data_IF_634557586738
#
_entry.id   IF_634557586738
#
_cell.length_a   1.000
_cell.length_b   1.000
_cell.length_c   1.000
_cell.angle_alpha   90.00
_cell.angle_beta   90.00
_cell.angle_gamma   90.00
#
_symmetry.space_group_name_H-M   'P 1'
#
loop_
_entity.id
_entity.type
_entity.pdbx_description
1 polymer ?
#
# COMPACT_ATOMS: atom_id res chain seq x y z
N UNK A 1 24.17 -25.28 11.20
CA UNK A 1 23.22 -24.86 10.06
C UNK A 1 22.25 -25.39 10.60
N UNK A 2 21.50 -23.81 10.83
CA UNK A 2 19.97 -23.39 11.17
C UNK A 2 18.88 -23.45 10.11
N UNK A 3 18.33 -23.73 9.66
CA UNK A 3 17.20 -23.93 8.32
C UNK A 3 16.17 -22.47 8.43
N UNK A 4 16.85 -22.03 7.63
CA UNK A 4 16.21 -20.54 7.28
C UNK A 4 14.73 -20.34 7.06
N UNK A 5 14.53 -21.62 6.40
CA UNK A 5 13.23 -21.92 6.43
C UNK A 5 11.99 -21.61 7.56
N UNK A 6 12.78 -21.85 9.00
CA UNK A 6 11.50 -22.33 9.90
C UNK A 6 11.50 -20.86 10.90
N UNK A 7 11.97 -19.55 10.41
CA UNK A 7 11.62 -18.22 11.27
C UNK A 7 10.52 -17.66 10.66
N UNK A 8 9.46 -17.77 9.88
CA UNK A 8 8.76 -16.65 9.40
C UNK A 8 7.53 -17.70 9.76
N UNK A 9 7.03 -18.25 10.24
CA UNK A 9 5.87 -19.45 10.28
C UNK A 9 5.75 -19.10 11.75
N UNK A 10 5.24 -17.56 12.49
CA UNK A 10 4.67 -17.63 13.83
C UNK A 10 3.88 -16.54 14.19
N UNK A 11 2.43 -16.42 13.97
CA UNK A 11 1.87 -15.18 14.83
C UNK A 11 0.74 -14.03 14.22
N UNK A 12 0.57 -14.25 12.86
CA UNK A 12 -0.44 -13.36 12.42
C UNK A 12 -1.76 -14.33 11.97
N UNK A 13 -2.79 -14.25 12.86
CA UNK A 13 -3.99 -14.67 11.81
C UNK A 13 -4.21 -13.77 11.25
N UNK A 14 -5.18 -13.81 9.93
CA UNK A 14 -5.13 -13.17 8.69
C UNK A 14 -5.92 -11.96 9.12
N UNK A 15 -5.68 -10.73 9.34
CA UNK A 15 -7.14 -9.62 9.16
C UNK A 15 -7.73 -10.28 7.97
N UNK A 16 -8.99 -10.58 8.58
CA UNK A 16 -9.89 -10.69 7.41
C UNK A 16 -9.97 -9.06 6.67
N UNK A 17 -9.91 -9.41 4.92
CA UNK A 17 -9.54 -8.42 4.29
C UNK A 17 -10.50 -7.01 5.10
N UNK A 18 -10.21 -6.35 6.02
CA UNK A 18 -10.49 -5.46 6.41
C UNK A 18 -11.02 -4.14 5.23
N UNK A 19 -12.53 -4.55 4.84
CA UNK A 19 -13.02 -3.70 3.38
C UNK A 19 -12.93 -2.09 4.35
N UNK A 20 -12.77 -1.60 3.82
CA UNK A 20 -12.36 0.23 3.64
C UNK A 20 -14.25 0.76 3.51
N UNK A 21 -14.41 0.70 4.89
CA UNK A 21 -16.45 1.17 4.81
C UNK A 21 -16.78 2.60 4.34
N UNK A 22 -16.85 2.54 2.96
CA UNK A 22 -17.28 3.66 2.21
C UNK A 22 -18.20 3.90 2.85
N UNK A 23 -19.30 3.81 2.89
CA UNK A 23 -20.62 4.61 3.21
C UNK A 23 -20.27 5.46 4.69
N UNK A 24 -19.54 4.72 5.76
CA UNK A 24 -19.01 5.65 6.61
C UNK A 24 -18.02 6.80 6.64
N UNK A 25 -17.20 6.75 5.55
CA UNK A 25 -16.39 7.82 4.77
C UNK A 25 -16.97 8.80 4.36
N UNK A 26 -17.89 8.52 3.60
CA UNK A 26 -19.07 9.09 2.86
C UNK A 26 -19.85 10.13 3.74
N UNK A 27 -20.24 9.13 4.98
CA UNK A 27 -21.26 10.47 6.39
C UNK A 27 -20.27 11.36 6.81
N UNK A 28 -18.73 10.37 6.83
CA UNK A 28 -17.42 11.66 7.92
C UNK A 28 -17.29 12.49 6.71
N UNK A 29 -16.86 12.67 5.72
CA UNK A 29 -16.94 13.65 4.90
C UNK A 29 -17.75 14.44 4.72
N UNK A 30 -18.75 14.03 4.58
CA UNK A 30 -20.19 15.29 4.35
C UNK A 30 -19.68 15.93 5.99
N UNK A 31 -19.87 15.32 6.90
CA UNK A 31 -19.66 16.27 7.97
C UNK A 31 -18.47 17.16 8.03
N UNK A 32 -16.93 16.47 7.94
CA UNK A 32 -16.23 17.88 7.74
C UNK A 32 -16.74 18.93 6.71
N UNK A 33 -16.98 18.50 5.23
CA UNK A 33 -17.28 19.80 4.36
C UNK A 33 -18.37 20.81 5.69
N UNK A 34 -19.58 20.03 5.75
CA UNK A 34 -20.15 21.15 6.59
C UNK A 34 -19.03 21.81 8.32
N UNK A 35 -18.48 21.13 8.40
CA UNK A 35 -17.85 21.68 10.03
C UNK A 35 -16.92 22.72 9.30
N UNK A 36 -16.16 22.65 8.25
CA UNK A 36 -15.50 23.74 7.21
C UNK A 36 -16.16 25.35 7.21
N UNK A 37 -17.50 24.99 6.76
CA UNK A 37 -18.32 26.04 6.71
C UNK A 37 -18.40 25.90 4.78
N UNK A 38 -17.84 25.23 4.35
CA UNK A 38 -18.84 24.53 2.76
C UNK A 38 -20.38 23.62 3.11
N UNK A 39 -21.04 24.49 2.35
CA UNK A 39 -22.22 23.38 1.86
C UNK A 39 -22.63 22.40 1.03
N UNK A 40 -22.51 20.87 1.86
CA UNK A 40 -22.31 20.15 0.91
C UNK A 40 -23.33 19.43 0.05
N UNK A 41 -24.51 20.35 -0.34
CA UNK A 41 -25.72 20.21 -1.10
C UNK A 41 -25.63 21.09 -2.65
N UNK A 42 -24.54 21.85 -2.24
CA UNK A 42 -24.24 22.60 -3.76
C UNK A 42 -23.48 22.09 -4.73
N UNK A 43 -24.56 21.77 -6.09
CA UNK A 43 -23.89 20.80 -6.89
C UNK A 43 -22.24 20.17 -7.07
N UNK A 44 -21.09 21.23 -7.13
CA UNK A 44 -19.83 20.71 -7.11
C UNK A 44 -19.58 19.63 -6.00
N UNK A 45 -20.21 19.77 -4.74
CA UNK A 45 -20.06 18.51 -3.78
C UNK A 45 -20.87 17.51 -3.41
N UNK A 46 -22.12 17.67 -4.10
CA UNK A 46 -22.94 16.55 -3.43
C UNK A 46 -22.14 14.99 -3.43
N UNK A 47 -21.69 14.83 -4.69
CA UNK A 47 -20.80 13.62 -5.05
C UNK A 47 -19.22 13.62 -4.53
N UNK A 48 -19.36 14.65 -3.94
CA UNK A 48 -17.60 14.92 -3.03
C UNK A 48 -17.35 14.05 -2.05
N UNK A 49 -18.14 13.59 -1.05
CA UNK A 49 -18.22 12.36 -0.21
C UNK A 49 -17.40 11.02 -0.69
N UNK A 50 -18.61 10.59 -1.59
CA UNK A 50 -18.60 9.48 -2.81
C UNK A 50 -17.38 9.54 -3.14
N UNK A 51 -16.49 10.63 -4.26
CA UNK A 51 -15.37 10.28 -4.45
C UNK A 51 -14.18 10.14 -3.72
N UNK A 52 -14.52 11.08 -2.45
CA UNK A 52 -13.59 10.93 -1.45
C UNK A 52 -13.25 9.32 -0.68
N UNK A 53 -14.29 8.67 -0.37
CA UNK A 53 -14.59 7.39 -0.06
C UNK A 53 -13.83 6.30 -1.12
N UNK A 54 -14.15 6.47 -2.25
CA UNK A 54 -13.23 5.60 -3.50
C UNK A 54 -12.09 5.88 -3.09
N UNK A 55 -11.56 7.40 -3.07
CA UNK A 55 -10.11 7.41 -3.38
C UNK A 55 -9.63 7.32 -2.26
N UNK A 56 -10.05 6.99 -0.89
CA UNK A 56 -9.55 6.38 0.16
C UNK A 56 -9.45 4.88 0.25
N UNK A 57 -10.66 3.95 -0.33
CA UNK A 57 -10.60 2.82 -0.65
C UNK A 57 -9.15 1.98 -1.85
N UNK A 58 -8.83 3.31 -2.56
CA UNK A 58 -8.19 3.27 -3.55
C UNK A 58 -6.44 3.20 -2.27
N UNK A 59 -5.82 4.21 -1.70
CA UNK A 59 -5.12 4.64 -1.64
C UNK A 59 -4.48 3.75 -0.16
N UNK A 60 -5.61 3.72 0.83
CA UNK A 60 -5.54 2.71 1.85
C UNK A 60 -5.79 0.99 1.19
N UNK A 61 -5.91 0.72 -0.24
CA UNK A 61 -6.13 -0.93 -0.03
C UNK A 61 -5.11 -1.60 0.08
N UNK A 62 -3.96 -1.48 0.22
CA UNK A 62 -2.56 -1.87 0.66
C UNK A 62 -2.29 -2.82 1.83
N UNK A 63 -3.21 -1.71 3.27
CA UNK A 63 -3.26 -1.78 4.51
C UNK A 63 -3.27 -3.20 5.18
N UNK A 64 -4.56 -3.82 4.28
CA UNK A 64 -4.60 -5.49 4.55
C UNK A 64 -3.60 -6.63 3.56
N UNK A 65 -3.35 -5.85 2.96
CA UNK A 65 -2.80 -6.86 1.66
C UNK A 65 -1.22 -7.20 2.53
N UNK A 66 -1.09 -9.26 1.98
CA UNK A 66 0.14 -9.27 2.08
C UNK A 66 1.12 -9.03 0.71
N UNK A 67 2.56 -8.05 1.44
CA UNK A 67 3.10 -8.19 0.18
C UNK A 67 4.18 -8.71 -0.50
N UNK A 68 4.40 -9.61 0.14
CA UNK A 68 4.70 -11.02 -0.08
C UNK A 68 4.37 -12.02 -1.47
N UNK A 69 2.96 -11.96 -1.75
CA UNK A 69 2.57 -12.56 -2.89
C UNK A 69 3.18 -11.79 -4.10
N UNK A 70 3.38 -11.10 -3.91
CA UNK A 70 4.00 -10.25 -5.05
C UNK A 70 5.58 -10.93 -5.73
N UNK A 71 6.26 -11.12 -4.56
CA UNK A 71 7.62 -12.00 -5.09
C UNK A 71 7.73 -13.42 -4.83
N UNK A 72 6.38 -14.12 -5.17
CA UNK A 72 6.39 -15.48 -5.68
C UNK A 72 6.93 -16.05 -6.86
N UNK A 73 7.20 -15.06 -7.73
CA UNK A 73 7.85 -15.10 -8.86
C UNK A 73 9.48 -14.97 -9.06
N UNK A 74 10.58 -15.91 -8.98
CA UNK A 74 11.70 -15.60 -8.86
C UNK A 74 12.29 -16.61 -10.36
N UNK A 75 13.63 -16.25 -10.11
CA UNK A 75 14.59 -16.80 -11.49
C UNK A 75 15.50 -17.64 -10.48
N UNK A 76 15.99 -18.41 -11.04
CA UNK A 76 17.41 -19.50 -10.41
C UNK A 76 18.20 -19.04 -11.12
N UNK A 77 19.41 -17.95 -10.52
CA UNK A 77 20.39 -17.63 -11.29
C UNK A 77 21.48 -17.71 -10.35
N UNK A 78 22.99 -17.91 -10.65
CA UNK A 78 23.85 -17.88 -10.20
C UNK A 78 24.73 -16.17 -10.26
N UNK A 79 23.74 -15.53 -9.45
CA UNK A 79 24.47 -14.04 -9.09
C UNK A 79 24.36 -13.76 -7.65
N UNK A 80 25.18 -13.39 -6.99
CA UNK A 80 26.31 -13.44 -5.89
C UNK A 80 26.10 -11.91 -5.87
N UNK A 81 26.33 -10.91 -6.40
CA UNK A 81 26.21 -9.68 -6.40
C UNK A 81 25.42 -8.51 -6.10
N UNK A 82 24.99 -7.36 -5.35
CA UNK A 82 23.90 -6.07 -5.07
C UNK A 82 23.28 -6.03 -6.08
N UNK A 83 21.69 -6.85 -6.15
CA UNK A 83 21.13 -6.09 -7.26
C UNK A 83 20.40 -5.16 -6.55
N UNK A 84 20.24 -3.78 -7.27
CA UNK A 84 19.98 -2.47 -6.88
C UNK A 84 18.82 -1.67 -8.00
N UNK A 85 17.51 -1.68 -7.26
CA UNK A 85 16.57 -0.87 -8.37
C UNK A 85 16.54 0.26 -7.37
N UNK A 86 16.48 1.71 -8.30
CA UNK A 86 16.35 2.60 -7.79
C UNK A 86 15.43 3.81 -8.55
N UNK A 87 15.13 4.73 -7.48
CA UNK A 87 13.69 5.82 -8.04
C UNK A 87 12.53 5.42 -8.58
N UNK A 88 11.87 4.31 -7.47
CA UNK A 88 10.82 3.83 -7.45
C UNK A 88 10.11 4.97 -7.12
N UNK A 89 8.97 5.73 -7.75
CA UNK A 89 7.99 6.37 -7.41
C UNK A 89 7.17 5.85 -6.55
N UNK A 90 6.70 6.34 -5.24
CA UNK A 90 5.75 6.08 -4.35
C UNK A 90 5.13 6.91 -3.93
N UNK A 91 3.76 7.18 -3.57
CA UNK A 91 2.50 7.70 -3.32
C UNK A 91 2.18 7.18 -2.07
N UNK A 92 2.17 7.79 -1.04
CA UNK A 92 1.53 7.51 0.39
C UNK A 92 0.95 8.41 1.31
N UNK A 93 0.25 8.23 2.18
CA UNK A 93 -0.74 8.84 3.04
C UNK A 93 -0.25 8.98 4.65
N UNK A 94 0.23 9.73 4.95
CA UNK A 94 0.56 10.42 6.53
C UNK A 94 -0.86 10.05 7.67
N UNK A 95 -0.52 8.96 8.36
CA UNK A 95 -1.39 8.48 8.89
C UNK A 95 -1.61 9.50 10.30
N UNK A 96 -1.03 10.26 10.46
CA UNK A 96 -1.19 11.76 11.68
C UNK A 96 -2.10 12.50 10.98
N UNK A 97 -1.95 12.55 9.86
CA UNK A 97 -2.57 14.11 9.27
C UNK A 97 -3.58 13.74 7.57
N UNK A 98 -3.62 12.70 7.56
CA UNK A 98 -4.10 11.89 6.40
C UNK A 98 -3.83 13.38 5.15
N UNK A 99 -3.15 13.66 4.94
CA UNK A 99 -2.10 14.27 4.03
C UNK A 99 -1.34 12.98 3.37
N UNK A 100 -1.54 13.06 1.81
CA UNK A 100 -0.62 12.63 0.96
C UNK A 100 0.99 13.33 0.88
N UNK A 101 2.09 12.05 0.76
CA UNK A 101 3.47 12.30 0.61
C UNK A 101 3.78 11.44 -0.24
N UNK A 102 4.88 12.12 -1.23
CA UNK A 102 5.47 11.41 -2.62
C UNK A 102 6.85 11.18 -2.38
N UNK A 103 7.69 10.23 -2.45
CA UNK A 103 9.00 10.02 -2.83
C UNK A 103 9.42 9.29 -3.45
N UNK A 104 10.40 8.58 -3.45
CA UNK A 104 11.40 7.80 -4.16
C UNK A 104 11.98 6.88 -2.95
N UNK A 105 11.74 5.61 -3.42
CA UNK A 105 12.26 4.22 -3.01
C UNK A 105 13.11 3.80 -3.42
N UNK A 106 13.68 2.84 -3.20
CA UNK A 106 15.42 2.55 -3.45
C UNK A 106 15.51 0.91 -2.47
N UNK A 107 15.46 -0.04 -3.80
CA UNK A 107 15.65 -1.40 -3.32
C UNK A 107 17.07 -1.95 -3.57
N UNK A 108 17.56 -2.65 -2.35
CA UNK A 108 18.91 -3.44 -2.43
C UNK A 108 19.08 -4.31 -1.94
N UNK A 109 19.19 -5.33 -2.54
CA UNK A 109 19.36 -6.66 -2.12
C UNK A 109 20.19 -7.31 -3.19
N UNK A 110 21.30 -8.85 -1.75
CA UNK A 110 22.00 -9.88 -2.23
C UNK A 110 21.06 -11.02 -2.78
N UNK A 111 21.24 -11.64 -3.63
CA UNK A 111 20.84 -12.76 -4.06
C UNK A 111 21.20 -13.78 -3.25
N UNK A 112 20.44 -15.26 -3.11
CA UNK A 112 21.21 -16.59 -3.03
C UNK A 112 20.47 -17.47 -3.93
N UNK A 113 20.98 -17.45 -5.04
CA UNK A 113 20.62 -18.48 -6.31
C UNK A 113 19.38 -18.01 -6.66
N UNK A 114 18.53 -17.16 -6.16
CA UNK A 114 16.80 -16.80 -6.76
C UNK A 114 16.78 -15.43 -6.60
N UNK A 115 16.82 -14.34 -7.87
CA UNK A 115 16.39 -13.15 -8.34
C UNK A 115 15.24 -12.81 -8.92
N UNK A 116 14.61 -11.99 -7.55
CA UNK A 116 12.71 -11.68 -8.52
C UNK A 116 12.81 -10.44 -9.20
N UNK A 117 12.15 -10.64 -10.26
CA UNK A 117 11.68 -10.09 -11.10
C UNK A 117 11.37 -8.23 -10.67
N UNK A 118 12.53 -7.87 -11.62
CA UNK A 118 12.24 -5.75 -11.17
C UNK A 118 10.87 -5.02 -11.29
N UNK A 119 10.14 -5.84 -12.03
CA UNK A 119 8.38 -5.64 -11.78
C UNK A 119 7.71 -5.99 -10.97
N UNK A 120 8.34 -6.88 -9.81
CA UNK A 120 7.81 -7.35 -8.36
C UNK A 120 8.02 -6.72 -7.33
N UNK A 121 9.63 -5.87 -7.40
CA UNK A 121 9.88 -4.90 -6.52
C UNK A 121 9.21 -3.72 -6.39
N UNK A 122 8.70 -3.17 -7.77
CA UNK A 122 8.03 -2.07 -7.60
C UNK A 122 6.31 -2.19 -7.35
N UNK A 123 5.91 -3.59 -6.95
CA UNK A 123 4.50 -3.58 -6.82
C UNK A 123 4.55 -3.94 -4.90
N UNK A 124 5.70 -4.35 -4.27
CA UNK A 124 6.24 -3.77 -2.97
C UNK A 124 5.83 -2.73 -2.49
N UNK A 125 6.69 -1.56 -3.29
CA UNK A 125 6.71 -0.84 -2.89
C UNK A 125 5.20 0.03 -3.26
#
# INVERSE_FOLDING_TARGET
>A
MTDVHQTLASGATPPEARHIDQPRIEAAVREILAAIGEDPHRDGLQDTPGRVARMYAEMFGGLHTEPGRHLHKVFEEQYDEMVLVRDITFHSMCEHHLLPFIGRAHIGYIPRGKVTGLSKLARVV
#
